data_IF_474111988135
#
_entry.id   IF_474111988135
#
_cell.length_a   1.000
_cell.length_b   1.000
_cell.length_c   1.000
_cell.angle_alpha   90.00
_cell.angle_beta   90.00
_cell.angle_gamma   90.00
#
_symmetry.space_group_name_H-M   'P 1'
#
loop_
_entity.id
_entity.type
_entity.pdbx_description
1 polymer ?
#
# COMPACT_ATOMS: atom_id res chain seq x y z
N UNK A 1 22.85 1.14 -5.87
CA UNK A 1 23.46 2.51 -5.29
C UNK A 1 24.17 3.57 -6.02
N UNK A 2 25.00 2.72 -7.64
CA UNK A 2 25.65 4.09 -8.56
C UNK A 2 24.35 4.66 -9.28
N UNK A 3 23.39 3.79 -9.16
CA UNK A 3 22.07 5.22 -9.99
C UNK A 3 21.75 6.37 -9.24
N UNK A 4 22.01 6.37 -7.97
CA UNK A 4 21.46 7.59 -6.96
C UNK A 4 19.83 7.64 -6.76
N UNK A 5 19.48 6.55 -7.24
CA UNK A 5 17.62 5.88 -7.29
C UNK A 5 17.61 5.88 -5.51
N UNK A 6 16.62 6.58 -5.07
CA UNK A 6 15.82 6.08 -3.62
C UNK A 6 15.25 4.58 -4.04
N UNK A 7 15.19 3.67 -2.73
CA UNK A 7 14.60 2.22 -3.04
C UNK A 7 13.08 2.39 -2.20
N UNK A 8 12.31 2.04 -2.58
CA UNK A 8 11.05 1.57 -2.16
C UNK A 8 10.90 -0.06 -2.04
N UNK A 9 10.94 -0.86 -0.61
CA UNK A 9 11.17 -2.29 -0.70
C UNK A 9 9.56 -2.23 -0.43
N UNK A 10 9.11 -3.16 -0.78
CA UNK A 10 7.81 -4.21 -0.84
C UNK A 10 7.47 -5.75 -0.24
N UNK A 11 6.43 -5.60 0.57
CA UNK A 11 6.39 -6.81 0.93
C UNK A 11 5.47 -7.64 0.14
N UNK A 12 5.44 -7.64 -0.95
CA UNK A 12 5.05 -8.50 -2.27
C UNK A 12 5.02 -10.26 -1.99
N UNK A 13 3.88 -10.89 -1.86
CA UNK A 13 3.44 -11.94 -1.54
C UNK A 13 3.26 -12.40 0.13
N UNK A 14 3.40 -11.53 0.39
CA UNK A 14 2.71 -11.48 2.04
C UNK A 14 1.38 -11.71 2.33
N UNK A 15 1.17 -12.93 2.77
CA UNK A 15 -0.27 -13.47 3.21
C UNK A 15 -0.84 -13.32 4.65
N UNK A 16 -0.27 -12.75 5.56
CA UNK A 16 -0.47 -12.15 6.81
C UNK A 16 0.04 -11.09 7.47
N UNK A 17 -0.61 -10.49 8.13
CA UNK A 17 -0.21 -9.04 8.80
C UNK A 17 1.04 -9.18 9.49
N UNK A 18 1.08 -10.60 9.99
CA UNK A 18 2.96 -10.89 10.78
C UNK A 18 4.23 -11.28 9.58
N UNK A 19 3.69 -11.35 8.25
CA UNK A 19 4.51 -11.67 7.24
C UNK A 19 4.85 -10.56 7.39
N UNK A 20 3.90 -9.54 6.77
CA UNK A 20 4.15 -8.38 5.83
C UNK A 20 4.83 -7.30 7.26
N UNK A 21 4.42 -7.45 8.15
CA UNK A 21 5.27 -6.60 9.41
C UNK A 21 6.60 -6.95 9.89
N UNK A 22 7.04 -8.46 9.33
CA UNK A 22 8.19 -9.11 9.30
C UNK A 22 8.86 -8.94 8.57
N UNK A 23 8.51 -8.82 6.87
CA UNK A 23 9.56 -8.39 5.77
C UNK A 23 9.38 -7.07 5.64
N UNK A 24 8.52 -6.14 6.41
CA UNK A 24 8.73 -4.59 5.95
C UNK A 24 9.86 -4.81 6.89
N UNK A 25 10.10 -5.31 8.28
CA UNK A 25 11.08 -4.89 9.50
C UNK A 25 12.73 -5.74 8.78
N UNK A 26 12.80 -6.53 8.32
CA UNK A 26 13.93 -6.50 7.28
C UNK A 26 14.38 -5.79 5.90
N UNK A 27 13.68 -5.66 5.31
CA UNK A 27 13.64 -4.30 4.59
C UNK A 27 13.90 -3.21 5.02
N UNK A 28 14.06 -2.74 6.46
CA UNK A 28 14.45 -1.67 6.84
C UNK A 28 15.69 -1.79 7.25
N UNK A 29 16.27 -3.02 7.67
CA UNK A 29 17.42 -3.48 8.24
C UNK A 29 18.52 -3.75 6.45
N UNK A 30 18.27 -4.33 5.90
CA UNK A 30 18.80 -4.53 4.45
C UNK A 30 18.99 -3.34 3.62
N UNK A 31 18.13 -2.04 3.60
CA UNK A 31 17.81 -0.91 2.70
C UNK A 31 18.51 0.14 3.33
N UNK A 32 18.79 -0.02 4.53
CA UNK A 32 18.76 1.42 5.84
C UNK A 32 17.25 2.67 5.35
N UNK A 33 16.14 2.27 5.15
CA UNK A 33 15.14 3.06 4.64
C UNK A 33 14.02 3.00 5.57
N UNK A 34 12.86 3.66 6.03
CA UNK A 34 11.94 3.55 6.63
C UNK A 34 10.24 3.33 5.13
N UNK A 35 11.07 3.83 4.01
CA UNK A 35 9.96 3.52 3.27
C UNK A 35 9.94 2.05 3.00
N UNK A 36 8.16 1.99 2.61
CA UNK A 36 7.94 0.19 2.48
C UNK A 36 6.32 0.54 1.95
N UNK A 37 6.02 -0.26 0.88
CA UNK A 37 4.84 -0.08 -0.45
C UNK A 37 4.40 -1.81 0.13
N UNK A 38 3.54 -1.49 0.99
CA UNK A 38 2.90 -2.80 2.43
C UNK A 38 2.05 -3.01 1.17
N UNK A 39 1.94 -4.29 0.80
CA UNK A 39 1.45 -5.28 0.53
C UNK A 39 0.64 -6.42 1.27
N UNK A 40 -1.04 -6.76 1.59
CA UNK A 40 -0.97 -8.28 1.88
C UNK A 40 -2.23 -8.54 1.50
N UNK A 41 -1.79 -9.75 1.23
CA UNK A 41 -2.74 -10.34 -0.44
C UNK A 41 -3.55 -11.17 0.31
N UNK A 42 -4.99 -11.05 0.04
CA UNK A 42 -6.18 -11.71 0.52
C UNK A 42 -6.43 -12.33 -0.47
N UNK A 43 -6.23 -12.68 -1.66
CA UNK A 43 -6.19 -13.82 -2.98
C UNK A 43 -5.43 -13.16 -3.74
N UNK A 44 -4.90 -14.94 -3.65
CA UNK A 44 -3.69 -15.19 -4.51
C UNK A 44 -3.56 -15.15 -5.73
N UNK A 45 -4.96 -15.41 -6.54
CA UNK A 45 -4.92 -15.25 -8.24
C UNK A 45 -5.43 -14.23 -8.43
N UNK A 46 -5.91 -13.20 -7.76
CA UNK A 46 -6.23 -12.33 -8.63
C UNK A 46 -5.68 -10.87 -7.63
N UNK A 47 -4.24 -11.43 -6.94
CA UNK A 47 -3.81 -10.41 -6.01
C UNK A 47 -4.33 -9.25 -5.62
N UNK A 48 -5.75 -9.19 -5.16
CA UNK A 48 -6.22 -8.80 -4.24
C UNK A 48 -5.67 -8.20 -3.01
N UNK A 49 -5.72 -7.16 -2.70
CA UNK A 49 -5.09 -6.94 -1.40
C UNK A 49 -6.54 -7.27 0.10
N UNK A 50 -5.96 -8.00 1.11
CA UNK A 50 -6.81 -7.52 2.27
C UNK A 50 -6.72 -6.78 2.69
N UNK A 51 -7.60 -6.19 2.79
CA UNK A 51 -7.96 -4.52 3.19
C UNK A 51 -7.99 -4.72 4.92
N UNK A 52 -8.86 -5.47 5.47
CA UNK A 52 -8.60 -5.71 7.08
C UNK A 52 -7.24 -5.87 7.36
N UNK A 53 -6.74 -6.69 6.97
CA UNK A 53 -5.55 -7.31 6.98
C UNK A 53 -4.04 -5.90 7.02
N UNK A 54 -4.34 -5.61 5.86
CA UNK A 54 -3.61 -3.72 4.99
C UNK A 54 -3.69 -3.00 6.49
N UNK A 55 -5.07 -2.65 6.75
CA UNK A 55 -5.06 -1.48 8.15
C UNK A 55 -4.31 -1.83 9.22
N UNK A 56 -4.70 -3.05 9.59
CA UNK A 56 -3.93 -3.72 10.82
C UNK A 56 -2.09 -3.41 10.72
N UNK A 57 -1.24 -4.10 9.43
CA UNK A 57 0.03 -3.90 9.42
C UNK A 57 0.01 -2.23 9.09
N UNK A 58 -0.53 -1.59 8.51
CA UNK A 58 -0.55 -0.27 8.22
C UNK A 58 -0.12 0.53 9.77
N UNK A 59 -1.26 0.24 10.08
CA UNK A 59 -1.10 1.03 11.82
C UNK A 59 0.12 0.48 12.52
N UNK A 60 0.53 -0.92 12.83
CA UNK A 60 1.74 -1.42 13.47
C UNK A 60 2.70 -0.21 12.82
N UNK A 61 2.98 -0.71 11.62
CA UNK A 61 4.39 -0.18 10.63
C UNK A 61 4.68 1.55 10.79
N UNK A 62 3.26 1.66 10.82
CA UNK A 62 3.22 3.51 11.36
C UNK A 62 3.61 3.85 12.68
N UNK A 63 3.14 3.21 13.84
CA UNK A 63 3.55 3.25 14.47
C UNK A 63 5.14 2.58 14.88
N UNK A 64 5.70 1.84 14.27
CA UNK A 64 7.54 1.71 14.22
C UNK A 64 8.17 2.62 13.40
N UNK A 65 7.56 3.84 12.68
CA UNK A 65 7.75 4.57 12.13
C UNK A 65 8.47 4.10 10.90
N UNK A 66 7.27 3.48 10.22
CA UNK A 66 7.39 3.64 8.62
C UNK A 66 6.80 4.93 8.11
N UNK A 67 6.93 5.18 7.27
CA UNK A 67 6.74 5.56 5.51
C UNK A 67 5.55 4.49 5.05
N UNK A 68 4.54 4.33 5.09
CA UNK A 68 3.90 3.27 5.06
C UNK A 68 3.17 3.85 3.55
N UNK A 69 3.49 3.38 2.39
CA UNK A 69 2.57 2.96 0.77
C UNK A 69 1.70 2.03 0.40
N UNK A 70 0.53 2.36 1.28
CA UNK A 70 -0.14 0.77 1.03
C UNK A 70 -1.45 0.36 0.08
N UNK A 71 -0.79 -1.07 -1.37
CA UNK A 71 -1.35 -0.85 -2.16
C UNK A 71 -3.09 -1.54 -1.77
N UNK A 72 -4.01 -0.69 -1.95
CA UNK A 72 -5.55 -0.66 -1.50
C UNK A 72 -6.47 -0.59 -2.70
N UNK A 73 -7.62 -0.96 -2.55
CA UNK A 73 -8.33 -1.02 -3.16
C UNK A 73 -8.98 0.40 -3.54
N UNK A 74 -9.90 0.49 -4.12
CA UNK A 74 -11.04 2.27 -5.03
C UNK A 74 -11.40 2.82 -3.45
N UNK A 75 -12.02 2.01 -2.17
CA UNK A 75 -12.35 2.56 -1.38
C UNK A 75 -12.34 3.73 -0.49
N UNK A 76 -13.08 4.59 -0.53
CA UNK A 76 -13.00 5.38 0.64
C UNK A 76 -13.13 5.43 1.78
N UNK A 77 -13.96 4.31 2.18
CA UNK A 77 -13.99 3.78 4.06
C UNK A 77 -12.17 3.47 4.41
N UNK A 78 -11.90 2.23 3.49
CA UNK A 78 -10.53 1.94 3.47
C UNK A 78 -9.41 2.70 3.43
N UNK A 79 -9.77 3.73 2.65
CA UNK A 79 -8.60 4.75 2.52
C UNK A 79 -8.66 5.70 3.40
N UNK A 80 -9.77 6.25 4.41
CA UNK A 80 -9.84 7.06 5.57
C UNK A 80 -9.48 6.31 6.80
N UNK A 81 -9.29 4.87 6.99
CA UNK A 81 -8.67 3.58 7.56
C UNK A 81 -7.34 3.98 7.61
N UNK A 82 -6.59 4.05 6.44
CA UNK A 82 -5.53 3.77 6.50
C UNK A 82 -4.61 5.36 6.54
N UNK A 83 -5.59 6.36 6.68
CA UNK A 83 -4.78 7.51 6.59
C UNK A 83 -4.96 7.78 8.50
N UNK A 84 -6.20 7.57 9.24
CA UNK A 84 -6.34 6.92 10.63
C UNK A 84 -5.11 6.65 11.44
N UNK A 85 -4.61 5.03 10.43
CA UNK A 85 -3.49 4.37 11.08
C UNK A 85 -2.25 4.96 10.47
N UNK A 86 -2.66 6.45 10.13
CA UNK A 86 -1.15 6.89 9.89
C UNK A 86 -0.22 7.40 8.52
N UNK A 87 -0.74 6.86 7.58
CA UNK A 87 -0.29 6.67 6.21
C UNK A 87 -0.29 7.96 5.42
N UNK A 88 0.46 8.32 4.85
CA UNK A 88 0.64 9.86 4.36
C UNK A 88 0.07 9.57 2.64
N UNK A 89 0.00 8.80 1.83
CA UNK A 89 -0.35 8.17 0.69
C UNK A 89 -1.18 7.18 0.12
N UNK A 90 -2.42 6.99 -0.11
CA UNK A 90 -2.85 6.43 -0.71
C UNK A 90 -2.57 5.62 -1.79
N UNK A 91 -2.65 4.05 -2.17
CA UNK A 91 -2.06 3.82 -3.78
C UNK A 91 -3.35 2.93 -4.16
N UNK A 92 -4.21 3.13 -4.52
CA UNK A 92 -5.36 2.78 -4.80
C UNK A 92 -5.31 1.68 -6.63
N UNK A 93 -5.64 0.43 -6.45
CA UNK A 93 -5.32 -0.29 -8.03
C UNK A 93 -6.16 0.23 -8.86
N UNK A 94 -5.57 0.15 -9.71
CA UNK A 94 -6.04 0.86 -11.42
C UNK A 94 -6.86 -1.02 -11.51
N UNK A 95 -6.33 -1.77 -11.99
CA UNK A 95 -6.75 -2.90 -11.88
C UNK A 95 -6.10 -4.41 -11.45
N UNK A 96 -6.70 -5.25 -11.11
CA UNK A 96 -5.91 -6.70 -10.61
C UNK A 96 -4.56 -6.59 -11.68
N UNK A 97 -3.33 -6.77 -10.36
CA UNK A 97 -2.50 -6.56 -11.08
C UNK A 97 -1.74 -7.85 -12.05
N UNK A 98 -1.28 -7.68 -13.44
CA UNK A 98 -1.07 -8.36 -14.16
C UNK A 98 -1.50 -8.26 -15.10
N UNK A 99 -3.28 -7.59 -15.17
CA UNK A 99 -3.96 -7.84 -16.45
C UNK A 99 -3.67 -7.29 -17.32
N UNK A 100 -3.53 -5.96 -17.48
CA UNK A 100 -3.29 -5.24 -18.62
C UNK A 100 -4.45 -4.25 -19.08
N UNK A 101 -5.82 -4.34 -18.45
CA UNK A 101 -6.88 -4.00 -18.67
C UNK A 101 -7.11 -2.32 -18.98
N UNK A 102 -5.90 -1.36 -18.02
CA UNK A 102 -6.13 -0.36 -17.32
C UNK A 102 -7.01 0.09 -16.78
N UNK A 103 -7.71 1.55 -16.42
CA UNK A 103 -8.12 1.94 -15.08
C UNK A 103 -10.29 1.20 -15.50
N UNK A 104 -10.04 0.31 -14.62
CA UNK A 104 -11.31 -0.16 -14.19
C UNK A 104 -12.43 0.24 -13.95
N UNK A 105 -11.97 0.94 -12.73
CA UNK A 105 -13.06 2.14 -12.08
C UNK A 105 -12.72 3.23 -11.87
N UNK A 106 -12.80 4.12 -13.19
CA UNK A 106 -12.23 5.41 -13.08
C UNK A 106 -13.51 6.36 -12.75
N UNK A 107 -14.47 6.04 -11.92
CA UNK A 107 -15.72 6.75 -10.94
C UNK A 107 -15.14 6.56 -9.69
N UNK A 108 -14.57 5.60 -9.28
CA UNK A 108 -13.98 5.86 -7.82
C UNK A 108 -12.63 6.24 -7.74
N UNK A 109 -11.50 6.33 -8.77
CA UNK A 109 -10.60 6.88 -8.71
C UNK A 109 -10.58 8.27 -8.56
N UNK A 110 -11.83 8.66 -9.55
CA UNK A 110 -12.08 10.27 -9.46
C UNK A 110 -12.38 10.70 -7.90
N UNK A 111 -13.55 9.95 -7.83
CA UNK A 111 -14.07 10.15 -6.42
C UNK A 111 -12.97 10.48 -5.14
N UNK A 112 -12.01 9.38 -5.30
CA UNK A 112 -11.02 9.50 -4.56
C UNK A 112 -10.14 10.78 -4.18
N UNK A 113 -9.66 10.71 -5.65
CA UNK A 113 -9.23 12.43 -5.78
C UNK A 113 -9.86 13.58 -5.09
N UNK A 114 -11.27 13.55 -5.44
CA UNK A 114 -12.36 14.57 -4.90
C UNK A 114 -11.76 14.60 -3.45
N UNK A 115 -12.45 13.67 -2.64
CA UNK A 115 -12.41 13.47 -1.63
C UNK A 115 -11.28 13.82 -0.62
N UNK A 116 -10.09 13.23 -1.02
CA UNK A 116 -8.34 13.75 -0.47
C UNK A 116 -7.87 14.38 -1.03
N UNK A 117 -8.16 15.70 -1.67
CA UNK A 117 -6.89 16.24 -2.60
C UNK A 117 -5.88 16.90 -1.88
N UNK A 118 -5.40 17.12 -0.92
CA UNK A 118 -4.29 17.34 0.15
C UNK A 118 -3.36 15.96 -0.02
N UNK A 119 -3.66 14.87 -0.39
CA UNK A 119 -3.23 13.26 0.00
C UNK A 119 -2.25 12.90 -1.29
N UNK A 120 -1.05 12.58 -1.83
CA UNK A 120 -0.51 11.76 -2.14
C UNK A 120 -1.47 10.42 -2.79
N UNK A 121 -1.81 11.17 -4.27
CA UNK A 121 -2.47 9.24 -4.69
C UNK A 121 -1.38 8.75 -5.76
N UNK A 122 -1.59 7.16 -5.89
CA UNK A 122 -0.33 7.03 -6.55
C UNK A 122 -1.41 5.93 -7.55
N UNK A 123 -1.31 5.62 -8.39
CA UNK A 123 -2.22 4.51 -8.94
C UNK A 123 -1.35 3.52 -9.44
N UNK A 124 -1.40 2.18 -8.64
CA UNK A 124 -0.67 1.39 -8.84
C UNK A 124 -1.20 -0.29 -9.61
#
# INVERSE_FOLDING_TARGET
RSLGARTLPNTAGCLSVKEAVTTAKMAREVFGTNWIKLEVIGNHDTLQPDVFGLVEAARILCEDGFAVFPYTTDDLVVAERLLEAGCKVLMPWCAPIGSALGPVNMTALRSMRGYFPGVPLIVD
#
